data_IF_355291705904
#
_entry.id   IF_355291705904
#
_cell.length_a   1.000
_cell.length_b   1.000
_cell.length_c   1.000
_cell.angle_alpha   90.00
_cell.angle_beta   90.00
_cell.angle_gamma   90.00
#
_symmetry.space_group_name_H-M   'P 1'
#
loop_
_entity.id
_entity.type
_entity.pdbx_description
1 polymer ?
#
# COMPACT_ATOMS: atom_id res chain seq x y z
N UNK A 1 15.17 -18.56 -20.39
CA UNK A 1 14.19 -18.96 -19.33
C UNK A 1 13.73 -17.78 -18.50
N UNK A 2 13.81 -16.58 -19.10
CA UNK A 2 13.09 -15.01 -18.50
C UNK A 2 11.57 -14.77 -18.66
N UNK A 3 10.90 -15.15 -18.02
CA UNK A 3 9.03 -14.63 -18.19
C UNK A 3 9.33 -13.44 -17.16
N UNK A 4 10.63 -12.77 -16.74
CA UNK A 4 10.32 -11.96 -15.25
C UNK A 4 9.70 -10.66 -16.00
N UNK A 5 9.23 -10.11 -17.48
CA UNK A 5 8.47 -9.36 -17.44
C UNK A 5 7.11 -9.10 -17.65
N UNK A 6 6.42 -9.85 -16.91
CA UNK A 6 4.66 -10.14 -16.70
C UNK A 6 4.65 -9.50 -15.47
N UNK A 7 4.79 -7.90 -15.36
CA UNK A 7 4.68 -6.63 -14.77
C UNK A 7 3.28 -6.72 -13.97
N UNK A 8 2.84 -7.74 -13.15
CA UNK A 8 1.40 -7.95 -12.68
C UNK A 8 1.49 -6.40 -11.78
N UNK A 9 0.05 -6.00 -12.63
CA UNK A 9 -0.88 -4.70 -12.01
C UNK A 9 -0.32 -4.63 -10.46
N UNK A 10 -1.32 -6.19 -9.94
CA UNK A 10 -1.23 -6.47 -8.70
C UNK A 10 -0.28 -6.42 -7.87
N UNK A 11 1.10 -6.73 -8.69
CA UNK A 11 2.40 -6.86 -7.43
C UNK A 11 2.62 -5.74 -7.25
N UNK A 12 2.18 -4.38 -8.31
CA UNK A 12 2.76 -3.09 -7.66
C UNK A 12 2.18 -2.74 -7.20
N UNK A 13 0.55 -2.72 -6.98
CA UNK A 13 -0.69 -2.23 -5.81
C UNK A 13 -0.20 -2.79 -5.26
N UNK A 14 0.02 -3.75 -4.51
CA UNK A 14 0.74 -4.91 -3.67
C UNK A 14 1.72 -4.09 -2.56
N UNK A 15 2.91 -3.74 -3.25
CA UNK A 15 3.92 -2.85 -2.70
C UNK A 15 3.52 -1.26 -2.18
N UNK A 16 2.62 -0.94 -3.04
CA UNK A 16 2.38 0.07 -3.06
C UNK A 16 1.98 0.54 -1.33
N UNK A 17 0.98 -0.42 -1.19
CA UNK A 17 -0.25 -0.93 0.09
C UNK A 17 0.80 -1.28 1.27
N UNK A 18 1.62 -1.84 0.65
CA UNK A 18 2.78 -2.68 2.00
C UNK A 18 3.38 -1.06 2.62
N UNK A 19 4.00 -0.19 1.23
CA UNK A 19 4.69 0.74 1.83
C UNK A 19 3.55 1.83 2.76
N UNK A 20 2.47 2.02 2.48
CA UNK A 20 1.65 2.81 2.79
C UNK A 20 1.22 2.18 4.54
N UNK A 21 1.39 1.10 4.95
CA UNK A 21 1.27 0.25 6.07
C UNK A 21 2.14 0.74 6.89
N UNK A 22 3.59 0.39 5.88
CA UNK A 22 4.66 0.54 6.64
C UNK A 22 4.99 1.97 7.50
N UNK A 23 4.64 3.23 6.83
CA UNK A 23 4.45 4.32 6.90
C UNK A 23 3.27 5.20 7.83
N UNK A 24 2.20 4.09 7.67
CA UNK A 24 1.14 4.49 8.96
C UNK A 24 2.10 3.62 10.31
N UNK A 25 2.52 2.63 10.49
CA UNK A 25 2.74 2.10 11.66
C UNK A 25 3.94 3.27 11.80
N UNK A 26 4.73 3.84 11.33
CA UNK A 26 5.59 4.79 11.82
C UNK A 26 4.84 5.84 12.68
N UNK A 27 3.86 6.38 11.27
CA UNK A 27 2.89 7.73 12.04
C UNK A 27 2.48 7.64 13.77
N UNK A 28 1.96 6.19 13.57
CA UNK A 28 1.11 5.98 14.81
C UNK A 28 1.97 5.81 16.04
N UNK A 29 3.24 5.17 15.68
CA UNK A 29 4.26 5.04 16.84
C UNK A 29 4.51 6.25 16.85
N UNK A 30 4.84 7.64 15.73
CA UNK A 30 5.33 8.21 16.55
C UNK A 30 4.15 9.94 16.88
N UNK A 31 2.54 9.39 17.34
CA UNK A 31 1.64 10.32 17.48
C UNK A 31 1.06 10.65 16.10
N UNK A 32 1.83 10.42 15.41
CA UNK A 32 0.74 11.55 14.14
C UNK A 32 -0.71 11.06 13.85
N UNK A 33 -1.53 10.78 14.28
CA UNK A 33 -2.91 10.34 14.61
C UNK A 33 -3.23 11.03 12.81
N UNK A 34 -3.19 12.22 11.89
CA UNK A 34 -3.77 12.42 11.25
C UNK A 34 -2.97 11.68 9.90
N UNK A 35 -2.14 11.90 10.18
CA UNK A 35 -0.44 11.17 9.10
C UNK A 35 -1.41 9.92 9.20
N UNK A 36 -1.50 8.99 10.32
CA UNK A 36 -2.04 7.62 10.55
C UNK A 36 -3.52 7.17 10.04
N UNK A 37 -4.21 7.97 9.81
CA UNK A 37 -5.55 8.16 9.31
C UNK A 37 -5.40 8.03 8.15
N UNK A 38 -4.65 9.34 7.39
CA UNK A 38 -4.51 9.28 5.55
C UNK A 38 -3.87 8.41 5.18
N UNK A 39 -2.62 8.22 5.53
CA UNK A 39 -1.81 6.60 5.00
C UNK A 39 -2.84 5.62 5.09
N UNK A 40 -3.62 5.31 6.52
CA UNK A 40 -4.48 4.06 6.33
C UNK A 40 -5.81 3.88 5.25
N UNK A 41 -6.36 5.42 5.11
CA UNK A 41 -7.14 5.40 4.17
C UNK A 41 -6.95 5.20 2.69
N UNK A 42 -5.55 5.73 2.14
CA UNK A 42 -4.57 5.12 1.03
C UNK A 42 -4.23 3.91 0.95
N UNK A 43 -4.37 3.05 1.83
CA UNK A 43 -4.04 1.84 2.25
C UNK A 43 -4.96 0.58 1.42
N UNK A 44 -6.82 1.09 1.85
CA UNK A 44 -7.90 0.48 1.71
C UNK A 44 -7.83 1.35 0.17
N UNK A 45 -7.37 2.21 -0.20
CA UNK A 45 -7.87 2.80 -1.85
C UNK A 45 -7.49 1.63 -2.34
N UNK A 46 -5.97 1.78 -2.42
CA UNK A 46 -5.12 0.62 -2.71
C UNK A 46 -5.59 -0.78 -3.16
N UNK A 47 -6.17 -1.45 -1.71
CA UNK A 47 -6.79 -2.75 -1.55
C UNK A 47 -7.85 -2.67 -2.48
N UNK A 48 -8.44 -1.82 -2.56
CA UNK A 48 -9.79 -1.71 -3.31
C UNK A 48 -9.31 -1.94 -4.71
N UNK A 49 -8.28 -1.02 -5.44
CA UNK A 49 -8.11 -1.31 -6.66
C UNK A 49 -7.28 -2.46 -6.80
N UNK A 50 -6.53 -3.26 -5.45
CA UNK A 50 -6.06 -4.40 -6.20
C UNK A 50 -6.76 -5.72 -6.15
N UNK A 51 -8.38 -5.35 -5.68
CA UNK A 51 -9.50 -6.47 -5.62
C UNK A 51 -10.25 -6.56 -6.79
N UNK A 52 -10.15 -5.12 -7.69
CA UNK A 52 -10.78 -5.13 -8.49
C UNK A 52 -10.04 -5.56 -9.80
N UNK A 53 -8.92 -5.71 -9.70
CA UNK A 53 -7.89 -6.57 -10.52
C UNK A 53 -7.75 -8.15 -10.58
#
# INVERSE_FOLDING_TARGET
MFSLFKKDPKARLKKSYEKLLSDALVAQRNGDIRLYSELTAKAEETAREMDAL
#
